data_IF_924091523432
#
_entry.id   IF_924091523432
#
_cell.length_a   1.000
_cell.length_b   1.000
_cell.length_c   1.000
_cell.angle_alpha   90.00
_cell.angle_beta   90.00
_cell.angle_gamma   90.00
#
_symmetry.space_group_name_H-M   'P 1'
#
loop_
_entity.id
_entity.type
_entity.pdbx_description
1 polymer ?
#
# COMPACT_ATOMS: atom_id res chain seq x y z
N UNK A 1 -23.09 45.54 15.35
CA UNK A 1 -23.60 46.71 15.25
C UNK A 1 -23.04 46.94 13.52
N UNK A 2 -23.92 47.47 12.58
CA UNK A 2 -24.03 47.95 11.23
C UNK A 2 -22.84 47.84 10.41
N UNK A 3 -23.22 46.79 9.75
CA UNK A 3 -23.03 47.62 8.37
C UNK A 3 -22.42 48.30 7.54
N UNK A 4 -22.31 48.52 6.00
CA UNK A 4 -23.39 48.19 4.81
C UNK A 4 -22.92 47.36 3.73
N UNK A 5 -23.71 46.50 2.57
CA UNK A 5 -23.88 46.28 1.49
C UNK A 5 -24.50 47.33 0.65
N UNK A 6 -24.41 47.72 -0.87
CA UNK A 6 -24.94 46.97 -1.92
C UNK A 6 -25.13 46.21 -3.05
N UNK A 7 -25.06 44.82 -3.16
CA UNK A 7 -25.94 44.62 -3.72
C UNK A 7 -26.20 45.04 -5.41
N UNK A 8 -25.84 44.51 -6.79
CA UNK A 8 -27.29 44.16 -7.89
C UNK A 8 -26.91 42.81 -8.66
N UNK A 9 -28.05 41.77 -8.50
CA UNK A 9 -28.30 41.21 -9.82
C UNK A 9 -27.85 40.47 -10.82
N UNK A 10 -28.04 38.87 -11.08
CA UNK A 10 -27.96 38.62 -12.06
C UNK A 10 -29.51 38.70 -13.00
N UNK A 11 -28.85 38.25 -14.18
CA UNK A 11 -30.04 37.37 -14.44
C UNK A 11 -29.70 35.94 -15.60
N UNK A 12 -30.12 35.21 -15.08
CA UNK A 12 -30.01 33.37 -16.21
C UNK A 12 -30.96 33.87 -17.53
N UNK A 13 -30.67 32.98 -18.86
CA UNK A 13 -31.31 32.59 -20.07
C UNK A 13 -30.89 31.56 -20.17
N UNK A 14 -32.09 30.84 -21.12
CA UNK A 14 -31.95 29.15 -21.22
C UNK A 14 -32.48 28.96 -22.58
N UNK A 15 -32.12 27.79 -23.53
CA UNK A 15 -32.80 27.80 -24.60
C UNK A 15 -32.17 27.51 -25.97
N UNK A 16 -32.59 26.72 -26.61
CA UNK A 16 -31.84 26.67 -27.91
C UNK A 16 -32.67 26.49 -29.61
N UNK A 17 -31.91 26.35 -30.44
CA UNK A 17 -32.24 25.89 -31.90
C UNK A 17 -30.94 24.93 -32.33
N UNK A 18 -31.03 23.70 -32.96
CA UNK A 18 -32.08 22.92 -33.80
C UNK A 18 -31.54 23.43 -35.34
N UNK A 19 -30.72 22.58 -36.12
CA UNK A 19 -30.43 22.02 -37.18
C UNK A 19 -30.64 22.59 -38.56
N UNK A 20 -29.67 22.28 -39.92
CA UNK A 20 -29.75 22.34 -40.60
C UNK A 20 -28.61 21.76 -41.34
N UNK A 21 -28.92 19.98 -42.09
CA UNK A 21 -29.28 19.46 -43.31
C UNK A 21 -27.60 19.52 -44.56
N UNK A 22 -27.14 18.60 -44.78
CA UNK A 22 -26.54 18.11 -45.83
C UNK A 22 -27.39 18.26 -47.37
N UNK A 23 -26.34 17.97 -48.48
CA UNK A 23 -26.15 16.59 -48.94
C UNK A 23 -25.10 16.17 -49.93
N UNK A 24 -24.90 14.93 -50.11
CA UNK A 24 -24.29 14.07 -51.29
C UNK A 24 -22.73 13.83 -51.42
N UNK A 25 -22.18 13.00 -52.37
CA UNK A 25 -22.37 11.74 -52.50
C UNK A 25 -21.24 11.01 -52.74
N UNK A 26 -20.53 9.65 -53.64
CA UNK A 26 -21.00 7.72 -53.24
C UNK A 26 -20.32 7.42 -53.39
N UNK A 27 -20.48 6.17 -53.08
CA UNK A 27 -20.58 4.82 -53.72
C UNK A 27 -19.46 3.22 -53.66
N UNK A 28 -19.66 2.58 -53.43
CA UNK A 28 -20.20 1.49 -53.54
C UNK A 28 -20.45 0.05 -52.81
N UNK A 29 -20.84 -0.91 -52.31
CA UNK A 29 -20.98 -2.17 -52.24
C UNK A 29 -21.53 -2.84 -53.40
N UNK A 30 -21.70 -4.37 -53.45
CA UNK A 30 -22.65 -5.71 -53.38
C UNK A 30 -22.09 -6.74 -52.37
N UNK A 31 -22.60 -7.10 -51.72
CA UNK A 31 -23.74 -8.15 -51.79
C UNK A 31 -23.75 -9.75 -51.98
N UNK A 32 -23.61 -10.49 -51.26
CA UNK A 32 -23.93 -11.65 -51.11
C UNK A 32 -24.98 -12.08 -52.49
N UNK A 33 -25.11 -14.31 -52.78
CA UNK A 33 -26.20 -14.52 -51.41
C UNK A 33 -26.10 -16.13 -51.11
N UNK A 34 -27.14 -16.39 -50.61
CA UNK A 34 -27.39 -17.72 -49.53
C UNK A 34 -27.18 -19.12 -50.53
N UNK A 35 -27.69 -20.09 -49.37
CA UNK A 35 -28.09 -21.32 -49.22
C UNK A 35 -27.60 -22.93 -48.48
N UNK A 36 -27.81 -23.85 -48.22
CA UNK A 36 -29.12 -24.15 -47.28
C UNK A 36 -29.10 -25.46 -47.52
N UNK A 37 -29.31 -26.27 -46.02
CA UNK A 37 -29.12 -27.86 -45.59
C UNK A 37 -28.14 -29.02 -46.13
N UNK A 38 -28.62 -29.85 -45.24
CA UNK A 38 -29.25 -30.74 -44.57
C UNK A 38 -29.07 -31.97 -43.60
N UNK A 39 -29.21 -32.63 -42.76
CA UNK A 39 -29.37 -33.99 -42.59
C UNK A 39 -28.54 -34.14 -40.75
N UNK A 40 -28.97 -35.10 -39.86
CA UNK A 40 -28.15 -35.49 -38.83
C UNK A 40 -27.82 -37.03 -38.63
N UNK A 41 -27.94 -37.41 -37.43
CA UNK A 41 -27.21 -37.08 -36.48
C UNK A 41 -26.40 -38.78 -35.67
N UNK A 42 -25.19 -38.64 -34.89
CA UNK A 42 -25.20 -39.73 -34.18
C UNK A 42 -24.71 -39.73 -32.43
N UNK A 43 -25.72 -40.52 -31.91
CA UNK A 43 -25.33 -40.34 -30.25
C UNK A 43 -24.59 -41.89 -30.05
N UNK A 44 -23.91 -41.69 -28.84
CA UNK A 44 -23.69 -43.01 -27.76
C UNK A 44 -24.55 -43.00 -26.77
N UNK A 45 -24.16 -43.75 -25.79
CA UNK A 45 -25.64 -44.27 -25.53
C UNK A 45 -25.43 -44.26 -23.57
N UNK A 46 -26.46 -44.25 -23.40
CA UNK A 46 -26.33 -44.04 -21.91
C UNK A 46 -26.85 -45.79 -21.22
N UNK A 47 -26.24 -46.20 -20.38
CA UNK A 47 -26.27 -47.87 -19.53
C UNK A 47 -25.40 -47.85 -18.22
N UNK A 48 -25.58 -48.13 -17.13
CA UNK A 48 -26.48 -47.85 -15.96
C UNK A 48 -25.98 -47.77 -14.94
N UNK A 49 -27.25 -47.76 -13.54
CA UNK A 49 -26.30 -47.33 -12.29
C UNK A 49 -26.60 -48.42 -11.86
N UNK A 50 -25.37 -48.01 -10.34
CA UNK A 50 -25.16 -49.29 -9.59
C UNK A 50 -24.98 -48.72 -7.93
N UNK A 51 -24.97 -49.32 -6.95
CA UNK A 51 -24.42 -49.19 -5.49
C UNK A 51 -23.26 -47.82 -5.05
N UNK A 52 -23.54 -47.48 -4.42
CA UNK A 52 -22.59 -46.92 -3.10
C UNK A 52 -21.30 -47.66 -3.08
N UNK A 53 -20.17 -46.99 -2.83
CA UNK A 53 -19.53 -47.53 -1.80
C UNK A 53 -18.24 -46.46 -1.65
N UNK A 54 -18.22 -46.07 -0.65
CA UNK A 54 -18.01 -44.84 0.47
C UNK A 54 -16.40 -45.03 0.73
N UNK A 55 -15.44 -44.43 0.00
CA UNK A 55 -14.14 -43.93 -0.27
C UNK A 55 -13.36 -43.93 0.83
N UNK A 56 -12.23 -44.22 1.80
CA UNK A 56 -11.90 -43.93 3.02
C UNK A 56 -11.73 -42.30 2.65
N UNK A 57 -11.28 -41.48 3.47
CA UNK A 57 -11.16 -40.23 3.86
C UNK A 57 -9.62 -39.70 3.94
N UNK A 58 -9.47 -39.20 3.00
CA UNK A 58 -7.90 -39.01 3.28
C UNK A 58 -6.99 -38.50 4.33
N UNK A 59 -6.30 -38.73 4.96
CA UNK A 59 -5.77 -38.38 6.20
C UNK A 59 -4.83 -36.90 5.92
N UNK A 60 -5.28 -36.03 6.76
CA UNK A 60 -4.55 -34.38 6.21
C UNK A 60 -2.63 -34.75 7.59
N UNK A 61 -2.26 -35.56 6.79
CA UNK A 61 -1.01 -35.56 7.71
C UNK A 61 0.40 -35.26 7.39
N UNK A 62 0.63 -35.09 6.07
CA UNK A 62 2.46 -34.62 5.48
C UNK A 62 2.46 -33.11 4.92
N UNK A 63 1.18 -32.35 4.45
CA UNK A 63 1.29 -31.43 3.45
C UNK A 63 0.84 -29.86 4.15
N UNK A 64 0.68 -29.90 5.58
CA UNK A 64 -0.37 -28.97 6.23
C UNK A 64 0.40 -28.27 7.47
N UNK A 65 1.25 -27.14 7.27
CA UNK A 65 1.15 -26.36 8.84
C UNK A 65 0.20 -25.30 9.39
N UNK A 66 -0.01 -24.62 10.44
CA UNK A 66 -0.51 -23.61 10.83
C UNK A 66 0.13 -22.94 12.23
N UNK A 67 -0.37 -21.46 11.64
CA UNK A 67 0.42 -20.87 12.91
C UNK A 67 -1.01 -19.84 13.40
N UNK A 68 -0.56 -20.08 14.97
CA UNK A 68 -1.86 -19.61 15.74
C UNK A 68 -1.21 -19.05 16.70
N UNK A 69 -1.89 -17.67 17.34
CA UNK A 69 -1.80 -17.64 18.93
C UNK A 69 -2.55 -18.45 19.96
N UNK A 70 -1.70 -19.12 21.21
CA UNK A 70 -1.84 -20.25 21.71
C UNK A 70 -3.64 -19.49 22.47
N UNK A 71 -4.62 -20.78 21.85
CA UNK A 71 -5.14 -20.51 22.56
C UNK A 71 -5.71 -21.57 24.00
N UNK A 72 -6.24 -21.22 25.31
CA UNK A 72 -6.68 -22.12 26.09
C UNK A 72 -7.50 -22.94 25.55
N UNK A 73 -7.39 -24.51 25.53
CA UNK A 73 -8.61 -25.03 25.50
C UNK A 73 -8.68 -25.47 23.57
N UNK A 74 -8.16 -25.51 23.01
CA UNK A 74 -8.35 -25.84 21.29
C UNK A 74 -7.26 -26.61 20.85
N UNK A 75 -7.06 -27.38 21.17
CA UNK A 75 -5.95 -28.97 20.75
C UNK A 75 -5.79 -30.48 21.42
N UNK A 76 -7.04 -30.88 21.78
CA UNK A 76 -6.94 -31.99 23.00
C UNK A 76 -7.57 -33.14 22.60
N UNK A 77 -8.27 -32.94 21.31
CA UNK A 77 -8.79 -34.30 20.89
C UNK A 77 -8.52 -34.83 19.67
N UNK A 78 -7.69 -36.22 19.40
CA UNK A 78 -7.26 -36.92 19.02
C UNK A 78 -6.03 -37.15 18.93
N UNK A 79 -5.19 -38.36 19.45
CA UNK A 79 -3.85 -38.97 18.76
C UNK A 79 -3.36 -39.06 17.27
N UNK A 80 -3.33 -38.36 16.67
CA UNK A 80 -2.65 -38.58 15.43
C UNK A 80 -1.87 -37.51 15.26
N UNK A 81 -0.48 -37.89 14.32
CA UNK A 81 0.52 -36.74 14.41
C UNK A 81 0.44 -35.33 14.59
N UNK A 82 0.61 -35.13 15.74
CA UNK A 82 0.89 -33.38 16.70
C UNK A 82 1.25 -32.84 14.79
N UNK A 83 0.54 -31.72 14.79
CA UNK A 83 0.49 -30.47 13.46
C UNK A 83 1.39 -29.96 14.19
N UNK A 84 2.70 -29.59 13.13
CA UNK A 84 4.00 -28.70 14.18
C UNK A 84 3.30 -27.20 13.85
N UNK A 85 2.74 -26.63 14.53
CA UNK A 85 1.91 -25.55 14.97
C UNK A 85 3.49 -24.28 15.76
N UNK A 86 3.66 -23.87 14.58
CA UNK A 86 4.52 -22.56 15.04
C UNK A 86 3.37 -21.69 16.08
N UNK A 87 4.15 -21.76 17.15
CA UNK A 87 3.61 -20.78 18.18
C UNK A 87 4.22 -19.36 18.26
N UNK A 88 3.19 -18.35 18.53
CA UNK A 88 3.86 -16.82 18.73
C UNK A 88 2.68 -16.27 19.82
N UNK A 89 2.80 -15.22 20.52
CA UNK A 89 2.50 -14.88 21.74
C UNK A 89 2.05 -13.61 21.55
N UNK A 90 1.14 -13.09 22.57
CA UNK A 90 -0.12 -12.11 22.48
C UNK A 90 0.89 -10.91 22.42
N UNK A 91 1.81 -10.53 22.77
CA UNK A 91 2.65 -9.17 22.98
C UNK A 91 3.49 -8.85 21.47
N UNK A 92 3.08 -10.12 20.49
CA UNK A 92 3.69 -10.01 19.35
C UNK A 92 2.45 -9.47 18.54
N UNK A 93 2.63 -8.37 17.79
CA UNK A 93 1.31 -7.44 17.07
C UNK A 93 1.22 -8.01 15.89
N UNK A 94 0.45 -8.13 14.89
CA UNK A 94 0.35 -8.71 13.20
C UNK A 94 0.95 -8.14 13.07
N UNK A 95 1.33 -6.93 12.48
CA UNK A 95 2.58 -5.95 11.68
C UNK A 95 3.57 -5.93 12.46
N UNK A 96 4.21 -6.55 14.02
CA UNK A 96 5.78 -6.19 14.09
C UNK A 96 5.75 -7.70 14.59
N UNK A 97 5.47 -8.90 13.45
CA UNK A 97 5.24 -10.09 13.25
C UNK A 97 6.36 -10.84 12.56
N UNK A 98 6.61 -10.25 11.46
CA UNK A 98 7.78 -10.88 10.35
C UNK A 98 8.26 -11.81 10.71
N UNK A 99 9.60 -11.37 11.48
CA UNK A 99 10.84 -12.15 12.43
C UNK A 99 10.14 -13.37 13.16
N UNK A 100 9.15 -13.20 13.78
CA UNK A 100 8.05 -14.37 15.06
C UNK A 100 8.21 -15.66 14.03
N UNK A 101 7.42 -16.46 14.49
CA UNK A 101 6.93 -17.49 13.73
C UNK A 101 6.12 -16.93 12.86
N UNK A 102 5.63 -16.19 12.31
CA UNK A 102 4.96 -15.71 11.35
C UNK A 102 6.08 -15.51 9.60
N UNK A 103 7.61 -15.50 10.30
CA UNK A 103 8.58 -15.73 9.50
C UNK A 103 9.07 -16.83 8.37
N UNK A 104 8.45 -18.08 9.40
CA UNK A 104 9.03 -19.83 9.46
C UNK A 104 8.42 -19.85 7.56
N UNK A 105 7.63 -19.55 7.28
CA UNK A 105 7.56 -19.22 4.90
C UNK A 105 8.73 -19.11 4.90
N UNK A 106 9.24 -17.75 5.49
CA UNK A 106 10.58 -16.83 4.42
C UNK A 106 11.57 -17.77 4.67
N UNK A 107 11.83 -18.26 6.13
CA UNK A 107 12.96 -18.91 6.36
C UNK A 107 13.24 -20.59 5.37
N UNK A 108 11.92 -21.15 5.23
CA UNK A 108 11.86 -22.34 4.60
C UNK A 108 12.59 -22.16 2.34
N UNK A 109 11.65 -20.89 2.59
CA UNK A 109 12.70 -20.31 1.35
C UNK A 109 14.11 -19.70 1.02
N UNK A 110 14.34 -18.88 1.94
CA UNK A 110 15.51 -18.35 2.02
C UNK A 110 16.86 -19.61 2.48
N UNK A 111 16.46 -20.64 3.73
CA UNK A 111 17.11 -21.61 4.12
C UNK A 111 17.23 -20.25 5.88
N UNK A 112 17.73 -21.35 6.73
CA UNK A 112 17.70 -20.80 8.35
C UNK A 112 18.89 -19.82 8.51
N UNK A 113 19.84 -20.29 7.44
CA UNK A 113 21.22 -19.68 7.98
C UNK A 113 20.87 -17.94 7.38
N UNK A 114 20.52 -17.16 6.65
CA UNK A 114 19.92 -16.58 5.59
C UNK A 114 18.95 -15.94 6.48
N UNK A 115 18.14 -16.52 7.05
CA UNK A 115 16.70 -15.89 8.58
C UNK A 115 16.88 -15.70 9.41
N UNK A 116 18.80 -16.83 9.99
CA UNK A 116 19.56 -15.71 11.16
C UNK A 116 19.73 -14.60 11.38
N UNK A 117 20.38 -14.24 9.57
CA UNK A 117 21.01 -13.48 9.34
C UNK A 117 20.34 -12.01 8.98
N UNK A 118 19.10 -12.11 9.02
CA UNK A 118 18.08 -11.06 9.05
C UNK A 118 18.02 -10.56 10.19
N UNK A 119 17.41 -11.69 11.08
CA UNK A 119 17.35 -11.30 12.53
C UNK A 119 18.80 -10.83 13.66
N UNK A 120 19.64 -11.18 12.88
CA UNK A 120 20.72 -10.59 13.48
C UNK A 120 21.09 -8.99 12.78
N UNK A 121 20.29 -8.79 11.97
CA UNK A 121 20.18 -7.52 11.21
C UNK A 121 19.15 -6.89 12.04
N UNK A 122 17.85 -6.83 12.31
CA UNK A 122 16.70 -6.76 13.41
C UNK A 122 17.26 -6.40 14.78
N UNK A 123 18.09 -6.95 15.18
CA UNK A 123 18.82 -7.20 16.58
C UNK A 123 20.41 -5.88 17.00
N UNK A 124 20.91 -5.66 15.79
CA UNK A 124 21.69 -4.71 15.39
C UNK A 124 20.95 -3.21 15.28
N UNK A 125 19.40 -3.34 15.07
CA UNK A 125 19.24 -2.05 15.18
C UNK A 125 18.69 -1.68 16.56
N UNK A 126 17.85 -2.99 17.28
CA UNK A 126 17.56 -2.70 18.10
C UNK A 126 18.24 -2.23 19.31
N UNK A 127 19.57 -2.99 19.70
CA UNK A 127 20.89 -2.27 20.18
C UNK A 127 21.09 -1.08 19.84
N UNK A 128 21.14 -0.45 18.76
CA UNK A 128 21.69 1.10 18.52
C UNK A 128 20.37 1.82 18.90
N UNK A 129 18.98 1.49 18.53
CA UNK A 129 17.94 2.15 19.30
C UNK A 129 18.07 2.48 20.52
N UNK A 130 18.05 1.08 21.24
CA UNK A 130 18.42 1.14 22.52
C UNK A 130 19.55 1.65 23.70
N UNK A 131 20.57 2.02 22.27
CA UNK A 131 22.18 2.15 23.42
C UNK A 131 22.96 3.50 22.80
N UNK A 132 22.47 4.18 21.42
CA UNK A 132 23.02 5.25 20.74
C UNK A 132 22.18 6.57 21.47
N UNK A 133 23.28 7.25 21.23
CA UNK A 133 22.78 9.11 21.90
C UNK A 133 21.69 9.34 21.09
N UNK A 134 21.11 10.09 21.41
CA UNK A 134 19.73 10.42 20.68
C UNK A 134 20.37 11.52 19.46
N UNK A 135 21.33 12.11 19.34
CA UNK A 135 21.70 13.07 18.35
C UNK A 135 22.04 12.45 17.01
N UNK A 136 22.43 10.53 17.31
CA UNK A 136 23.36 9.77 16.63
C UNK A 136 22.45 8.50 16.55
N UNK A 137 21.21 8.58 16.82
CA UNK A 137 19.82 7.35 16.80
C UNK A 137 18.96 7.54 15.74
N UNK A 138 19.67 6.82 14.50
CA UNK A 138 18.51 7.19 13.57
C UNK A 138 17.20 6.71 13.55
N UNK A 139 16.52 5.74 13.49
CA UNK A 139 15.30 5.69 14.21
C UNK A 139 15.06 7.18 14.87
N UNK A 140 15.11 7.46 15.71
CA UNK A 140 14.64 8.48 16.65
C UNK A 140 14.38 9.64 15.81
N UNK A 141 16.05 9.74 14.79
CA UNK A 141 15.81 11.02 13.98
C UNK A 141 14.87 10.98 12.94
N UNK A 142 14.75 9.48 12.33
CA UNK A 142 13.51 9.32 11.23
C UNK A 142 12.44 9.75 11.87
N UNK A 143 11.66 9.26 13.34
CA UNK A 143 10.60 9.93 13.95
C UNK A 143 10.46 10.99 14.15
N UNK A 144 11.24 11.87 14.83
CA UNK A 144 11.07 13.69 14.77
C UNK A 144 11.33 14.02 13.60
N UNK A 145 11.56 13.95 12.79
CA UNK A 145 11.55 13.99 11.13
C UNK A 145 10.20 14.24 10.63
N UNK A 146 9.49 12.84 10.81
CA UNK A 146 7.62 13.16 10.69
C UNK A 146 6.85 13.65 11.41
N UNK A 147 7.48 13.83 12.70
CA UNK A 147 6.68 14.90 13.93
C UNK A 147 6.83 16.16 13.20
N UNK A 148 7.95 16.39 12.69
CA UNK A 148 8.61 17.72 12.29
C UNK A 148 7.82 18.38 11.50
N UNK A 149 7.46 17.51 9.88
CA UNK A 149 7.40 17.54 8.80
C UNK A 149 5.34 17.60 9.23
N UNK A 150 5.22 16.49 9.74
CA UNK A 150 3.53 15.96 10.10
C UNK A 150 2.98 17.06 10.63
N UNK A 151 3.52 17.43 12.22
CA UNK A 151 2.73 18.86 13.05
C UNK A 151 3.39 20.45 12.59
N UNK A 152 4.35 20.96 12.17
CA UNK A 152 5.08 21.87 12.15
C UNK A 152 4.62 22.36 10.57
N UNK A 153 4.67 21.48 9.44
CA UNK A 153 4.77 21.87 8.13
C UNK A 153 3.12 21.26 7.39
N UNK A 154 2.92 20.61 8.09
CA UNK A 154 0.94 19.74 7.60
C UNK A 154 1.67 19.22 6.41
N UNK A 155 2.62 18.49 6.66
CA UNK A 155 2.67 17.11 5.41
C UNK A 155 1.98 15.99 6.08
N UNK A 156 1.22 16.07 5.54
CA UNK A 156 -0.36 14.85 5.57
C UNK A 156 -0.17 13.05 5.18
N UNK A 157 1.29 13.38 4.32
CA UNK A 157 1.60 12.34 3.42
C UNK A 157 3.43 12.02 3.67
N UNK A 158 3.37 11.02 3.24
CA UNK A 158 4.80 10.82 3.35
C UNK A 158 5.06 9.45 2.41
N UNK A 159 5.94 9.74 1.40
CA UNK A 159 6.95 9.04 0.09
C UNK A 159 7.93 7.97 0.85
N UNK A 160 7.60 6.38 0.41
CA UNK A 160 8.78 5.60 0.76
C UNK A 160 9.08 5.35 -0.75
N UNK A 161 10.27 5.44 -1.42
CA UNK A 161 10.56 5.27 -2.71
C UNK A 161 11.80 4.54 -2.74
N UNK A 162 11.49 2.65 -2.74
CA UNK A 162 12.79 2.04 -2.55
C UNK A 162 13.58 2.16 -4.42
N UNK A 163 14.74 2.35 -4.41
CA UNK A 163 15.17 2.25 -5.95
C UNK A 163 15.63 0.94 -5.67
N UNK A 164 15.17 -0.47 -5.52
CA UNK A 164 15.51 -1.82 -6.22
C UNK A 164 14.00 -2.24 -6.08
N UNK A 165 13.55 -3.17 -7.37
CA UNK A 165 12.17 -3.70 -7.58
C UNK A 165 12.39 -4.76 -6.63
N UNK A 166 12.95 -6.00 -6.14
CA UNK A 166 13.03 -6.28 -4.80
C UNK A 166 11.92 -5.41 -3.41
N UNK A 167 12.24 -4.42 -3.53
CA UNK A 167 11.28 -3.72 -2.38
C UNK A 167 10.34 -3.73 -2.72
N UNK A 168 9.42 -3.83 -4.20
CA UNK A 168 7.78 -3.63 -4.52
C UNK A 168 6.82 -3.77 -3.07
N UNK A 169 6.81 -4.73 -2.45
CA UNK A 169 6.14 -4.79 -1.58
C UNK A 169 6.86 -4.20 -0.36
N UNK A 170 7.60 -3.38 0.10
CA UNK A 170 8.15 -2.69 0.96
C UNK A 170 7.18 -1.89 1.48
N UNK A 171 6.84 -0.68 0.60
CA UNK A 171 6.11 0.38 1.03
C UNK A 171 4.61 -0.33 1.40
N UNK A 172 4.32 -1.50 0.81
CA UNK A 172 3.13 -1.84 1.37
C UNK A 172 2.92 -2.91 2.71
N UNK A 173 3.83 -3.28 3.09
CA UNK A 173 4.45 -3.76 4.33
C UNK A 173 4.46 -2.33 5.45
N UNK A 174 4.91 -1.16 4.95
CA UNK A 174 5.09 -0.23 5.73
C UNK A 174 3.61 1.12 6.02
N UNK A 175 2.75 0.97 4.63
CA UNK A 175 1.34 0.94 5.30
C UNK A 175 0.89 0.65 6.27
N UNK A 176 0.69 -1.07 6.56
CA UNK A 176 0.22 -1.50 7.73
C UNK A 176 0.74 -1.14 8.64
N UNK A 177 2.29 -1.33 8.66
CA UNK A 177 3.05 -0.72 9.82
C UNK A 177 2.70 0.54 10.30
N UNK A 178 3.44 1.67 9.55
CA UNK A 178 2.74 2.97 10.36
C UNK A 178 1.51 3.19 10.68
N UNK A 179 0.60 3.39 9.47
CA UNK A 179 -0.80 3.74 9.37
C UNK A 179 -1.85 3.09 10.34
N UNK A 180 -1.44 1.82 10.63
CA UNK A 180 -2.40 1.14 11.75
C UNK A 180 -2.04 1.03 13.13
N UNK A 181 -0.53 1.69 12.99
CA UNK A 181 0.33 1.85 14.48
C UNK A 181 -0.62 3.27 15.20
N UNK A 182 -0.25 4.27 14.08
CA UNK A 182 -0.66 5.65 14.52
C UNK A 182 -1.09 6.26 14.10
N UNK A 183 -2.39 5.61 12.78
CA UNK A 183 -3.26 6.30 12.66
C UNK A 183 -4.55 6.55 13.68
N UNK A 184 -4.08 7.05 14.89
CA UNK A 184 -5.05 7.59 16.53
C UNK A 184 -5.31 8.84 15.82
N UNK A 185 -6.51 8.59 17.06
CA UNK A 185 -7.35 10.34 17.33
C UNK A 185 -7.24 10.79 19.05
N UNK A 186 -6.88 9.65 19.64
CA UNK A 186 -7.28 9.52 21.33
C UNK A 186 -5.77 8.96 21.35
N UNK A 187 -5.22 9.84 22.78
CA UNK A 187 -4.09 9.15 23.79
C UNK A 187 -4.14 7.99 24.79
N UNK A 188 -3.12 7.98 25.24
CA UNK A 188 -3.24 7.14 26.24
C UNK A 188 -3.73 7.20 27.78
N UNK A 189 -4.10 8.39 27.64
CA UNK A 189 -5.33 8.64 28.73
C UNK A 189 -6.82 8.30 27.84
N UNK A 190 -7.01 8.31 27.02
CA UNK A 190 -8.66 8.23 26.93
C UNK A 190 -8.90 10.01 26.22
N UNK A 191 -8.15 10.44 26.12
CA UNK A 191 -8.49 11.81 25.52
C UNK A 191 -8.36 12.31 24.13
N UNK A 192 -9.29 12.90 23.54
CA UNK A 192 -8.86 13.09 21.69
C UNK A 192 -7.79 14.17 21.67
N UNK A 193 -6.76 13.77 20.70
CA UNK A 193 -5.65 14.50 20.76
C UNK A 193 -6.18 15.33 19.50
N UNK A 194 -5.07 16.77 19.65
CA UNK A 194 -5.82 18.16 19.05
C UNK A 194 -4.26 18.16 17.71
N UNK A 195 -3.37 17.39 17.57
CA UNK A 195 -2.46 17.29 17.01
C UNK A 195 -2.81 16.19 15.65
N UNK A 196 -1.77 16.16 14.43
CA UNK A 196 -1.80 15.13 13.53
C UNK A 196 -0.93 14.06 13.73
N UNK A 197 -2.02 12.94 13.68
CA UNK A 197 -1.00 11.96 13.71
C UNK A 197 -0.06 11.20 12.73
N UNK A 198 -0.52 9.77 12.34
CA UNK A 198 0.61 9.04 11.54
C UNK A 198 0.06 9.40 10.35
N UNK A 199 0.71 9.37 9.05
CA UNK A 199 0.76 9.92 7.97
C UNK A 199 -0.21 9.02 6.77
N UNK A 200 -0.37 9.44 5.88
CA UNK A 200 -0.59 8.87 5.03
C UNK A 200 0.74 8.06 4.07
N UNK A 201 0.90 7.11 4.19
CA UNK A 201 2.44 6.33 3.51
C UNK A 201 1.95 5.79 2.52
N UNK A 202 2.87 6.41 1.13
CA UNK A 202 2.67 5.44 -0.47
C UNK A 202 4.02 5.74 -0.67
N UNK A 203 3.87 5.07 -2.13
CA UNK A 203 5.35 5.06 -3.00
C UNK A 203 5.57 3.30 -3.53
N UNK A 204 6.63 3.75 -4.68
CA UNK A 204 6.30 2.35 -5.68
C UNK A 204 7.73 2.64 -5.77
N UNK A 205 8.80 1.23 -6.36
CA UNK A 205 9.98 1.48 -6.63
C UNK A 205 10.68 2.01 -7.82
N UNK A 206 11.69 3.29 -7.40
CA UNK A 206 12.28 3.71 -8.29
C UNK A 206 12.45 2.56 -10.01
N UNK A 207 12.90 3.20 -10.80
CA UNK A 207 12.44 4.25 -11.13
C UNK A 207 11.03 4.50 -11.79
N UNK A 208 10.13 3.85 -11.49
CA UNK A 208 8.95 3.52 -12.05
C UNK A 208 7.94 4.37 -11.99
N UNK A 209 8.19 5.23 -10.61
CA UNK A 209 7.33 5.98 -9.47
C UNK A 209 7.86 7.25 -10.10
N UNK A 210 9.10 7.55 -10.67
CA UNK A 210 9.24 9.00 -11.38
C UNK A 210 8.21 9.03 -12.65
N UNK A 211 8.10 8.04 -13.60
CA UNK A 211 7.21 8.11 -14.75
C UNK A 211 6.05 8.31 -14.09
N UNK A 212 5.38 8.45 -12.76
CA UNK A 212 4.23 8.01 -12.40
C UNK A 212 3.25 9.31 -11.66
N UNK A 213 4.45 9.73 -10.70
CA UNK A 213 3.57 10.83 -9.51
C UNK A 213 4.69 11.53 -9.24
N UNK A 214 6.25 11.68 -9.74
CA UNK A 214 7.27 12.56 -9.32
C UNK A 214 6.82 14.42 -9.45
N UNK A 215 5.70 14.59 -11.07
CA UNK A 215 5.60 15.73 -11.23
C UNK A 215 4.72 15.86 -10.13
N UNK A 216 3.95 15.49 -9.64
CA UNK A 216 3.35 16.00 -8.14
C UNK A 216 3.89 16.34 -6.79
N UNK A 217 5.16 15.86 -7.01
CA UNK A 217 6.07 15.66 -5.66
C UNK A 217 7.23 16.83 -5.86
N UNK A 218 7.76 17.01 -7.12
CA UNK A 218 8.36 18.35 -7.90
C UNK A 218 7.28 20.02 -7.93
N UNK A 219 6.57 19.92 -8.44
CA UNK A 219 5.51 20.56 -8.76
C UNK A 219 4.18 20.84 -8.47
N UNK A 220 3.74 19.97 -7.60
CA UNK A 220 2.65 19.86 -7.30
C UNK A 220 2.26 21.03 -5.66
N UNK A 221 1.53 21.41 -5.17
CA UNK A 221 1.12 22.36 -4.20
C UNK A 221 0.88 21.73 -2.73
N UNK A 222 1.74 20.45 -2.91
CA UNK A 222 1.80 19.61 -1.49
C UNK A 222 2.64 19.06 -1.08
N UNK A 223 3.48 19.52 0.37
CA UNK A 223 4.89 19.41 0.65
C UNK A 223 4.78 17.92 0.70
N UNK A 224 5.55 17.10 0.53
CA UNK A 224 5.65 15.53 0.74
C UNK A 224 7.42 15.44 0.99
N UNK A 225 7.46 14.84 2.55
CA UNK A 225 8.54 14.21 2.50
C UNK A 225 8.88 12.67 1.92
N UNK A 226 9.66 12.58 1.36
CA UNK A 226 10.37 11.24 0.60
C UNK A 226 11.24 10.59 1.56
N UNK A 227 11.53 9.33 1.71
CA UNK A 227 12.36 8.30 2.25
C UNK A 227 12.96 7.80 0.93
N UNK A 228 14.33 8.32 0.42
CA UNK A 228 14.66 7.30 -0.76
C UNK A 228 15.55 6.23 -0.01
N UNK A 229 15.73 4.98 -0.40
CA UNK A 229 16.38 4.04 -0.09
C UNK A 229 16.90 3.18 -1.14
N UNK A 230 18.37 3.60 -1.31
CA UNK A 230 18.98 3.17 -2.03
C UNK A 230 20.27 1.37 -1.41
N UNK A 231 20.92 0.96 -2.57
CA UNK A 231 22.22 -0.28 -2.41
C UNK A 231 23.09 0.50 -3.50
N UNK A 232 24.69 0.35 -2.77
CA UNK A 232 25.55 0.40 -3.55
C UNK A 232 25.91 -0.33 -4.51
N UNK A 233 25.54 -1.85 -3.86
CA UNK A 233 25.76 -2.90 -5.05
C UNK A 233 24.60 -3.33 -5.56
N UNK A 234 24.25 -3.78 -6.84
CA UNK A 234 23.38 -4.56 -7.51
C UNK A 234 22.94 -6.18 -6.70
N UNK A 235 21.75 -6.75 -6.35
CA UNK A 235 21.39 -8.24 -6.28
C UNK A 235 22.55 -9.17 -6.81
N UNK A 236 23.34 -10.22 -6.29
CA UNK A 236 23.96 -11.13 -6.46
C UNK A 236 23.58 -11.92 -7.73
N UNK A 237 22.12 -12.06 -8.26
CA UNK A 237 21.63 -12.81 -9.20
C UNK A 237 21.35 -11.74 -10.58
N UNK A 238 22.39 -10.41 -10.80
CA UNK A 238 22.18 -9.84 -11.67
C UNK A 238 23.40 -9.93 -12.53
N UNK A 239 22.84 -10.39 -13.65
CA UNK A 239 23.87 -11.00 -14.73
C UNK A 239 24.99 -9.85 -14.71
N UNK A 240 26.13 -10.06 -14.72
CA UNK A 240 27.10 -8.96 -15.46
C UNK A 240 27.42 -7.78 -16.22
N UNK A 241 26.83 -8.46 -17.34
CA UNK A 241 26.66 -7.56 -18.44
C UNK A 241 25.53 -6.19 -17.93
N UNK A 242 24.63 -6.49 -17.52
CA UNK A 242 23.67 -5.75 -16.72
C UNK A 242 24.12 -4.65 -15.59
N UNK A 243 25.12 -5.17 -15.00
CA UNK A 243 26.18 -4.39 -13.96
C UNK A 243 25.78 -2.81 -13.69
N UNK A 244 26.43 -2.28 -15.41
CA UNK A 244 26.15 -0.63 -15.42
C UNK A 244 24.78 0.15 -15.50
N UNK A 245 23.82 -1.27 -15.35
CA UNK A 245 22.10 -0.69 -15.73
C UNK A 245 22.29 -0.17 -13.72
N UNK A 246 22.19 -0.54 -13.21
CA UNK A 246 22.69 -0.43 -11.21
C UNK A 246 23.51 0.64 -11.30
N UNK A 247 24.05 1.43 -11.89
CA UNK A 247 24.69 2.80 -11.82
C UNK A 247 23.68 3.73 -12.30
N UNK A 248 23.24 3.52 -13.41
CA UNK A 248 22.13 4.34 -13.88
C UNK A 248 21.14 4.53 -13.12
N UNK A 249 20.57 3.63 -12.66
CA UNK A 249 19.11 2.88 -11.57
C UNK A 249 20.12 4.11 -10.45
N UNK A 250 21.13 4.15 -9.98
CA UNK A 250 21.83 5.35 -8.72
C UNK A 250 22.17 6.85 -9.09
N UNK A 251 22.19 6.92 -10.31
CA UNK A 251 22.38 8.35 -11.36
C UNK A 251 20.97 8.92 -10.96
N UNK A 252 20.30 8.24 -11.05
CA UNK A 252 18.38 8.34 -10.93
C UNK A 252 18.39 8.86 -9.58
N UNK A 253 18.99 7.96 -8.47
CA UNK A 253 18.16 8.04 -7.12
C UNK A 253 18.93 9.14 -6.61
N UNK A 254 20.24 9.80 -6.85
CA UNK A 254 21.14 10.85 -6.52
C UNK A 254 20.58 12.60 -7.05
N UNK A 255 20.70 12.26 -9.18
CA UNK A 255 19.96 13.30 -9.26
C UNK A 255 18.58 13.77 -8.13
N UNK A 256 17.24 12.76 -8.44
CA UNK A 256 16.24 13.28 -7.66
C UNK A 256 15.98 13.97 -6.79
N UNK A 257 17.29 12.99 -5.27
CA UNK A 257 16.93 13.87 -4.47
C UNK A 257 17.64 15.09 -4.44
N UNK A 258 18.48 15.33 -5.17
CA UNK A 258 19.29 17.02 -5.57
C UNK A 258 18.30 17.63 -6.03
N UNK A 259 17.56 17.73 -7.05
CA UNK A 259 16.19 17.92 -7.98
C UNK A 259 15.24 18.64 -6.57
N UNK A 260 15.35 17.71 -5.86
CA UNK A 260 13.99 17.69 -5.07
C UNK A 260 14.43 18.89 -3.90
N UNK A 261 16.22 18.55 -3.40
CA UNK A 261 16.30 19.71 -2.70
C UNK A 261 16.89 21.22 -3.28
N UNK A 262 17.36 21.12 -4.60
CA UNK A 262 17.79 22.25 -5.12
C UNK A 262 16.98 23.35 -6.20
N UNK A 263 16.07 22.59 -6.49
CA UNK A 263 14.66 23.06 -7.61
C UNK A 263 15.93 23.35 -9.19
N UNK A 264 15.25 24.38 -9.22
CA UNK A 264 16.21 25.44 -10.90
C UNK A 264 14.99 26.36 -10.78
N UNK A 265 15.88 27.64 -10.65
CA UNK A 265 15.33 28.70 -10.61
C UNK A 265 15.04 29.68 -12.14
N UNK A 266 13.89 30.41 -12.18
CA UNK A 266 13.75 30.95 -13.50
C UNK A 266 14.89 31.56 -13.81
N UNK A 267 16.04 32.21 -13.56
CA UNK A 267 16.98 32.78 -14.31
C UNK A 267 17.97 31.37 -15.12
N UNK A 268 18.00 30.08 -14.71
CA UNK A 268 18.63 29.31 -15.51
C UNK A 268 17.77 28.10 -15.89
N UNK A 269 16.23 28.22 -16.15
CA UNK A 269 15.71 28.00 -17.16
C UNK A 269 15.86 29.04 -18.59
N UNK A 270 15.70 30.41 -18.01
CA UNK A 270 15.78 31.39 -19.37
C UNK A 270 17.15 31.32 -20.33
N UNK A 271 18.65 30.70 -19.03
CA UNK A 271 19.89 30.78 -19.64
C UNK A 271 19.74 29.17 -20.26
N UNK A 272 18.84 28.92 -20.76
CA UNK A 272 18.78 27.34 -21.65
C UNK A 272 17.81 27.46 -22.65
N UNK A 273 17.83 29.08 -22.92
CA UNK A 273 16.81 29.42 -24.04
C UNK A 273 15.45 28.87 -24.21
N UNK A 274 14.79 29.07 -23.17
CA UNK A 274 13.25 28.70 -23.08
C UNK A 274 12.78 29.98 -23.17
N UNK A 275 11.64 29.89 -23.98
CA UNK A 275 10.68 30.84 -24.04
C UNK A 275 10.26 31.37 -22.65
N UNK A 276 10.26 32.67 -22.68
CA UNK A 276 9.79 33.72 -21.28
C UNK A 276 8.18 32.52 -20.83
N UNK A 277 7.65 32.64 -21.93
CA UNK A 277 6.08 31.79 -21.69
C UNK A 277 6.06 30.79 -20.63
N UNK A 278 7.23 29.99 -21.36
CA UNK A 278 6.91 28.44 -20.71
C UNK A 278 8.02 28.33 -19.21
N UNK A 279 8.92 29.64 -19.19
CA UNK A 279 9.57 29.65 -17.99
C UNK A 279 8.83 29.22 -16.31
N UNK A 280 8.01 30.12 -16.19
CA UNK A 280 7.39 29.37 -14.77
C UNK A 280 6.59 28.55 -15.10
N UNK A 281 6.71 27.16 -16.23
CA UNK A 281 6.14 26.09 -16.09
C UNK A 281 7.03 25.07 -15.87
N UNK A 282 8.75 25.55 -16.35
CA UNK A 282 9.88 24.74 -16.10
C UNK A 282 10.58 24.95 -14.75
N UNK A 283 10.03 25.95 -14.14
CA UNK A 283 10.86 26.20 -12.71
C UNK A 283 10.57 25.36 -11.89
N UNK A 284 11.49 25.09 -11.33
CA UNK A 284 11.17 24.25 -9.68
C UNK A 284 11.59 24.43 -8.66
N UNK A 285 11.31 24.78 -7.58
CA UNK A 285 10.79 25.10 -6.26
C UNK A 285 12.50 25.39 -5.66
N UNK A 286 12.25 24.04 -5.43
CA UNK A 286 13.26 23.48 -4.84
C UNK A 286 12.46 23.17 -2.85
N UNK A 287 13.28 23.26 -1.70
CA UNK A 287 13.10 22.77 -0.53
C UNK A 287 11.59 21.89 -0.44
N UNK A 288 12.11 20.59 -1.04
CA UNK A 288 11.31 19.20 -1.30
C UNK A 288 11.93 18.27 -0.25
N UNK A 289 11.60 17.89 1.14
CA UNK A 289 12.67 17.40 2.07
C UNK A 289 12.83 15.67 2.05
N UNK A 290 14.13 15.28 1.89
CA UNK A 290 14.15 14.03 1.18
C UNK A 290 15.43 13.43 2.72
N UNK A 291 15.05 12.34 2.92
CA UNK A 291 16.13 11.44 3.72
C UNK A 291 16.72 10.34 2.70
N UNK A 292 17.54 9.72 2.56
CA UNK A 292 18.62 9.17 2.14
C UNK A 292 19.15 7.73 2.96
N UNK A 293 18.84 7.07 2.64
CA UNK A 293 18.85 5.36 3.21
C UNK A 293 20.35 4.76 2.51
N UNK A 294 21.64 4.68 2.05
CA UNK A 294 22.03 4.28 1.45
C UNK A 294 22.81 2.82 1.78
N UNK A 295 22.50 1.71 1.93
CA UNK A 295 22.97 0.44 2.27
C UNK A 295 24.46 -0.15 0.97
N UNK A 296 25.15 -1.16 1.34
CA UNK A 296 26.33 -1.37 1.01
C UNK A 296 25.47 -2.47 0.16
N UNK A 297 24.33 -3.40 0.15
CA UNK A 297 23.48 -4.55 -0.88
C UNK A 297 22.27 -4.52 0.51
N UNK A 298 21.50 -5.30 -0.80
CA UNK A 298 20.42 -5.60 0.14
C UNK A 298 20.17 -7.02 -0.15
N UNK A 299 20.95 -7.45 1.42
CA UNK A 299 21.01 -8.52 2.07
C UNK A 299 20.27 -8.62 2.79
N UNK A 300 19.78 -10.11 3.45
CA UNK A 300 18.88 -10.69 4.53
C UNK A 300 19.33 -9.71 6.01
N UNK A 301 20.47 -9.45 6.14
CA UNK A 301 20.89 -8.69 7.11
C UNK A 301 20.32 -6.99 7.11
N UNK A 302 20.32 -6.59 5.83
CA UNK A 302 20.09 -5.33 4.95
C UNK A 302 18.51 -5.25 5.41
N UNK A 303 18.02 -6.11 4.84
CA UNK A 303 16.71 -5.95 5.22
C UNK A 303 15.86 -6.25 6.60
N UNK A 304 16.35 -6.82 7.44
CA UNK A 304 15.93 -6.78 9.02
C UNK A 304 16.56 -5.59 9.43
N UNK A 305 17.81 -5.01 8.74
CA UNK A 305 17.68 -4.01 9.64
C UNK A 305 16.82 -2.66 9.35
N UNK A 306 16.50 -2.43 7.89
CA UNK A 306 15.83 -1.30 7.56
C UNK A 306 13.98 -2.12 8.11
N UNK A 307 13.92 -3.55 8.21
CA UNK A 307 12.61 -3.05 8.93
C UNK A 307 12.38 -2.97 10.24
N UNK A 308 13.16 -3.16 11.18
CA UNK A 308 13.34 -2.69 12.27
C UNK A 308 13.81 -0.92 12.50
N UNK A 309 14.39 -0.54 11.33
CA UNK A 309 14.90 1.00 11.59
C UNK A 309 12.84 1.44 11.28
N UNK A 310 12.35 1.05 10.58
CA UNK A 310 10.72 1.98 10.76
C UNK A 310 9.73 1.14 11.30
N UNK A 311 10.30 -0.01 12.16
CA UNK A 311 9.67 -0.23 13.54
C UNK A 311 9.41 0.84 14.86
N UNK A 312 11.30 0.82 14.82
CA UNK A 312 11.15 1.79 15.89
C UNK A 312 10.98 3.34 15.62
N UNK A 313 10.89 3.95 14.10
CA UNK A 313 10.04 5.42 13.85
C UNK A 313 9.04 5.32 14.16
N UNK A 314 8.38 4.19 14.07
CA UNK A 314 6.72 4.17 14.13
C UNK A 314 6.97 4.50 15.66
N UNK A 315 7.33 3.25 16.30
CA UNK A 315 6.97 3.90 18.25
C UNK A 315 7.54 4.84 18.51
N UNK A 316 8.67 5.41 18.09
CA UNK A 316 9.16 7.23 18.10
C UNK A 316 7.89 8.00 17.87
N UNK A 317 7.83 8.01 16.85
CA UNK A 317 6.04 8.73 16.44
C UNK A 317 5.09 8.78 17.72
N UNK A 318 4.90 7.37 17.80
CA UNK A 318 3.92 7.06 19.06
C UNK A 318 4.22 7.54 19.94
N UNK A 319 5.32 7.14 20.79
CA UNK A 319 5.29 7.99 21.96
C UNK A 319 5.94 9.23 22.32
N UNK A 320 6.19 9.98 21.24
CA UNK A 320 5.99 11.38 20.94
C UNK A 320 4.61 11.73 20.91
N UNK A 321 3.64 11.58 20.12
CA UNK A 321 2.35 11.96 20.41
C UNK A 321 1.12 11.33 21.58
N UNK A 322 1.79 10.40 21.98
CA UNK A 322 1.43 10.08 23.31
C UNK A 322 0.33 9.51 23.18
N UNK A 323 0.31 8.12 21.98
CA UNK A 323 -0.58 6.75 21.67
C UNK A 323 -0.11 6.01 21.61
N UNK A 324 -1.28 4.72 21.61
CA UNK A 324 -1.09 3.67 22.06
C UNK A 324 -0.93 3.10 20.19
N UNK A 325 0.85 2.49 19.76
CA UNK A 325 1.02 2.68 18.97
C UNK A 325 0.31 0.39 18.50
N UNK A 326 0.19 -0.09 19.34
CA UNK A 326 -0.29 -1.28 19.41
C UNK A 326 -1.60 -1.75 19.15
N UNK A 327 -2.63 -1.06 19.39
CA UNK A 327 -4.07 -1.12 19.25
C UNK A 327 -4.41 -1.29 17.76
N UNK A 328 -5.47 -1.58 17.26
CA UNK A 328 -6.62 -1.34 16.38
C UNK A 328 -8.08 -1.47 16.08
N UNK A 329 -8.30 -0.54 17.22
CA UNK A 329 -10.18 -0.26 17.69
C UNK A 329 -10.83 -0.24 16.02
N UNK A 330 -10.34 0.90 15.02
CA UNK A 330 -11.18 0.95 14.33
C UNK A 330 -11.25 0.32 13.53
N UNK A 331 -10.77 -1.13 13.22
CA UNK A 331 -10.73 -2.19 11.98
C UNK A 331 -12.62 -3.07 13.09
N UNK A 332 -12.61 -3.14 13.93
CA UNK A 332 -14.13 -3.39 14.44
C UNK A 332 -15.50 -3.25 13.93
N UNK A 333 -15.80 -2.04 13.88
CA UNK A 333 -17.47 -1.48 13.29
C UNK A 333 -17.05 -2.04 11.75
N UNK A 334 -16.29 -1.65 10.70
CA UNK A 334 -16.45 -2.70 9.42
C UNK A 334 -17.15 -3.88 9.94
N UNK A 335 -15.97 -4.95 10.55
CA UNK A 335 -16.21 -6.10 10.67
C UNK A 335 -17.51 -6.97 11.18
N UNK A 336 -18.21 -5.62 12.61
CA UNK A 336 -19.67 -5.66 13.20
C UNK A 336 -20.63 -5.49 11.55
N UNK A 337 -20.90 -3.69 10.91
CA UNK A 337 -21.31 -3.96 10.12
C UNK A 337 -21.02 -4.89 8.89
N UNK A 338 -20.50 -5.53 8.50
CA UNK A 338 -20.09 -6.16 7.07
C UNK A 338 -20.89 -7.25 7.93
N UNK A 339 -21.20 -8.07 8.99
CA UNK A 339 -21.64 -9.58 9.09
C UNK A 339 -23.49 -9.04 9.52
N UNK A 340 -23.66 -7.74 9.61
CA UNK A 340 -25.32 -7.41 9.47
C UNK A 340 -25.45 -7.27 8.44
N UNK A 341 -24.34 -6.63 7.25
CA UNK A 341 -25.16 -6.79 5.97
C UNK A 341 -25.42 -7.93 5.18
N UNK A 342 -24.60 -8.92 5.71
CA UNK A 342 -24.30 -10.44 4.83
C UNK A 342 -25.50 -11.23 4.40
N UNK A 343 -26.13 -11.62 5.36
CA UNK A 343 -27.87 -11.79 5.38
C UNK A 343 -28.66 -11.13 4.56
N UNK A 344 -28.49 -9.90 4.20
CA UNK A 344 -28.94 -9.27 2.58
C UNK A 344 -28.98 -9.39 1.77
N UNK A 345 -27.41 -9.76 1.34
CA UNK A 345 -26.62 -9.96 0.11
C UNK A 345 -27.15 -11.58 -0.02
N UNK A 346 -26.88 -12.23 0.76
CA UNK A 346 -26.89 -13.99 0.29
C UNK A 346 -28.75 -14.19 0.75
N UNK A 347 -29.43 -13.88 1.80
CA UNK A 347 -30.95 -14.42 1.85
C UNK A 347 -31.87 -13.50 1.57
N UNK A 348 -31.43 -12.29 1.70
CA UNK A 348 -32.67 -11.49 1.16
C UNK A 348 -33.31 -10.93 2.46
N UNK A 349 -32.66 -11.39 3.76
CA UNK A 349 -33.37 -10.65 5.22
C UNK A 349 -33.40 -9.21 5.14
N UNK A 350 -34.86 -8.98 5.39
CA UNK A 350 -35.02 -7.21 5.68
C UNK A 350 -33.77 -6.88 7.00
N UNK A 351 -33.19 -6.21 6.97
CA UNK A 351 -32.14 -5.95 8.24
C UNK A 351 -32.01 -4.18 8.93
N UNK A 352 -32.36 -4.44 9.74
CA UNK A 352 -33.48 -3.00 10.52
C UNK A 352 -31.82 -2.39 10.42
N UNK A 353 -32.17 -0.76 10.26
CA UNK A 353 -31.40 0.59 10.86
C UNK A 353 -30.20 0.09 9.50
N UNK A 354 -30.08 -0.15 8.72
CA UNK A 354 -29.40 0.29 7.37
C UNK A 354 -30.04 1.65 6.32
N UNK A 355 -29.39 2.50 6.32
CA UNK A 355 -29.50 3.75 5.91
C UNK A 355 -30.55 3.07 4.01
N UNK A 356 -30.85 4.25 3.34
CA UNK A 356 -31.37 4.31 2.13
C UNK A 356 -30.58 4.12 0.52
N UNK A 357 -29.18 4.39 0.94
CA UNK A 357 -27.65 4.01 0.28
C UNK A 357 -27.67 2.87 0.56
N UNK A 358 -27.19 1.90 1.51
CA UNK A 358 -26.55 0.81 1.41
C UNK A 358 -28.27 -0.09 0.80
N UNK A 359 -29.42 0.19 1.05
CA UNK A 359 -30.86 -0.41 0.83
C UNK A 359 -30.95 -1.18 -0.47
N UNK A 360 -30.45 0.78 -1.31
CA UNK A 360 -30.31 0.67 -2.64
C UNK A 360 -29.40 -0.36 -3.54
N UNK A 361 -28.07 -0.07 -3.11
CA UNK A 361 -27.22 -0.93 -3.23
C UNK A 361 -27.11 -2.62 -2.85
N UNK A 362 -27.90 -2.99 -1.91
CA UNK A 362 -27.90 -4.14 -1.86
C UNK A 362 -29.29 -4.93 -2.79
N UNK A 363 -30.04 -4.30 -2.65
CA UNK A 363 -30.75 -4.32 -4.04
C UNK A 363 -30.48 -4.32 -5.18
N UNK A 364 -29.64 -3.60 -5.34
CA UNK A 364 -29.30 -3.52 -7.23
C UNK A 364 -27.95 -4.45 -6.99
N UNK A 365 -27.13 -5.09 -5.80
CA UNK A 365 -26.57 -6.28 -6.19
C UNK A 365 -27.13 -7.50 -5.94
N UNK A 366 -28.34 -7.94 -5.27
CA UNK A 366 -28.93 -9.02 -5.61
C UNK A 366 -30.08 -9.22 -7.50
N UNK A 367 -30.29 -7.74 -7.29
CA UNK A 367 -30.80 -7.75 -9.07
C UNK A 367 -29.43 -8.54 -9.96
N UNK A 368 -28.47 -7.88 -10.13
CA UNK A 368 -27.13 -8.14 -10.63
C UNK A 368 -26.79 -9.70 -10.70
N UNK A 369 -27.10 -10.31 -9.53
CA UNK A 369 -27.38 -11.55 -8.62
C UNK A 369 -27.94 -12.52 -9.26
N UNK A 370 -29.70 -12.22 -9.88
CA UNK A 370 -30.59 -12.68 -10.00
C UNK A 370 -31.41 -13.33 -8.73
N UNK A 371 -31.10 -12.48 -8.03
CA UNK A 371 -32.02 -13.19 -6.38
C UNK A 371 -32.78 -11.99 -5.66
#
# INVERSE_FOLDING_TARGET
PCASSPTSTAPTCTRPCTTSTRPRRSSSSPRRPSRRSRRSPTRPPRAPGSSTRSAPGRRPSRSTSSRSRPTPRRSRTSASTRPTCSMFWDWVGGRYSYDSAIGLSLMIAIGPDRFREMLDGFHQIDEHFRTARIEENAPFLLGLLGIWYGNFHDAQSHAVLPYSHYLSKFTAYLQQLDMESNGKSVDREGRPVEWQTGPVVWGTPGTNGQHAYYQLIHQGTKLIPADFIGFARPVDELEPQLADQHDLLMANFFAQTQALAFGKTPEEVRAEGVADDLVPHKTFRGDHPTTTVLAPALSPSVLGQLIALYEHKVFVQGAVWDIDSFDQWGVELGKVLAKRVEPALTEGAEVPGLDASTKTLVAKYRELRGR
#
